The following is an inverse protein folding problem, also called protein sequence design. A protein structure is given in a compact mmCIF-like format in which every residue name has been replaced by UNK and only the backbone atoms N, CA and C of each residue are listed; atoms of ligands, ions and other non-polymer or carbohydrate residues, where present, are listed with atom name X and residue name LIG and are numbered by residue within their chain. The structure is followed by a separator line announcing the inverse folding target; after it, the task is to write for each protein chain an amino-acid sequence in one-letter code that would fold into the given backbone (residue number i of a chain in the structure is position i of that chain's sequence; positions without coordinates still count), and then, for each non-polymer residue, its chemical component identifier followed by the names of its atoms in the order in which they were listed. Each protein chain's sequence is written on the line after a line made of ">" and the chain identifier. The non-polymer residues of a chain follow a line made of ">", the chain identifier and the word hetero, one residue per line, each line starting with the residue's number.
data_IF_041649864794
#
_entry.id   IF_041649864794
#
_cell.length_a   1.000
_cell.length_b   1.000
_cell.length_c   1.000
_cell.angle_alpha   90.00
_cell.angle_beta   90.00
_cell.angle_gamma   90.00
#
_symmetry.space_group_name_H-M   'P 1'
#
loop_
_entity.id
_entity.type
_entity.pdbx_description
1 polymer ?
#
# COMPACT_ATOMS: atom_id res chain seq x y z
N UNK A 1 -0.84 5.29 13.72
CA UNK A 1 0.08 6.09 12.55
C UNK A 1 1.18 5.00 11.55
N UNK A 2 1.53 3.53 11.55
CA UNK A 2 1.68 3.36 10.27
C UNK A 2 1.13 3.22 9.13
N UNK A 3 -0.33 2.95 9.20
CA UNK A 3 -1.15 2.97 8.69
C UNK A 3 -1.37 4.25 7.80
N UNK A 4 -1.43 5.81 8.51
CA UNK A 4 -1.30 6.55 7.89
C UNK A 4 0.06 7.17 6.99
N UNK A 5 0.99 6.68 7.35
CA UNK A 5 2.26 6.87 6.61
C UNK A 5 1.88 5.96 5.25
N UNK A 6 1.68 4.44 5.97
CA UNK A 6 1.72 3.55 3.97
C UNK A 6 0.46 4.35 3.40
N UNK A 7 -0.54 5.14 3.55
CA UNK A 7 -1.73 5.60 2.87
C UNK A 7 -0.72 6.54 2.74
N UNK A 8 0.34 7.47 2.45
CA UNK A 8 1.15 8.20 2.06
C UNK A 8 1.90 8.42 1.48
N UNK A 9 2.58 7.48 1.80
CA UNK A 9 3.72 6.64 0.65
C UNK A 9 2.97 6.02 -0.86
N UNK A 10 1.73 5.19 -0.67
CA UNK A 10 0.85 4.88 -1.59
C UNK A 10 0.38 6.07 -2.45
N UNK A 11 -0.24 7.17 -1.83
CA UNK A 11 -0.73 8.66 -2.70
C UNK A 11 0.85 9.24 -3.61
N UNK A 12 1.23 8.69 -2.78
CA UNK A 12 3.03 9.73 -3.12
C UNK A 12 3.69 9.00 -4.18
N UNK A 13 3.00 7.79 -4.12
CA UNK A 13 3.91 7.00 -5.54
C UNK A 13 5.96 6.69 -4.45
N UNK A 14 5.83 7.05 -3.34
CA UNK A 14 7.34 6.80 -2.69
C UNK A 14 7.44 5.47 -2.64
N UNK A 15 7.27 4.34 -3.35
CA UNK A 15 8.00 2.84 -3.41
C UNK A 15 8.66 2.30 -4.59
N UNK A 16 9.44 1.88 -4.79
CA UNK A 16 9.87 1.11 -6.02
C UNK A 16 8.65 -0.07 -6.94
N UNK A 17 8.00 -0.95 -6.16
CA UNK A 17 7.06 -0.81 -7.35
C UNK A 17 5.93 -1.64 -5.99
N UNK A 18 4.86 -2.05 -6.66
CA UNK A 18 3.54 -2.49 -6.23
C UNK A 18 4.20 -4.14 -5.79
N UNK A 19 4.76 -4.96 -5.99
CA UNK A 19 5.13 -6.12 -5.09
C UNK A 19 5.94 -5.59 -4.07
N UNK A 20 7.02 -4.44 -3.90
CA UNK A 20 7.91 -4.59 -2.84
C UNK A 20 6.85 -3.39 -1.56
N UNK A 21 5.86 -2.36 -2.41
CA UNK A 21 4.66 -2.15 -1.34
C UNK A 21 4.00 -3.48 -0.54
N UNK A 22 3.32 -4.42 -1.24
CA UNK A 22 2.72 -5.36 -0.96
C UNK A 22 3.66 -6.19 0.48
N UNK A 23 5.06 -6.29 -0.22
CA UNK A 23 5.69 -6.98 0.87
C UNK A 23 5.73 -6.39 2.49
N UNK A 24 6.27 -4.67 2.04
CA UNK A 24 6.10 -4.32 3.16
C UNK A 24 4.69 -4.08 4.20
N UNK A 25 3.73 -4.18 3.40
CA UNK A 25 2.45 -4.25 3.95
C UNK A 25 2.08 -5.91 4.93
N UNK A 26 2.45 -6.67 4.23
CA UNK A 26 2.72 -8.11 4.35
C UNK A 26 3.20 -8.42 6.23
N UNK A 27 4.87 -7.82 6.21
CA UNK A 27 5.66 -7.35 7.26
C UNK A 27 4.55 -6.70 8.39
N UNK A 28 4.50 -5.58 7.93
CA UNK A 28 3.42 -5.05 9.16
C UNK A 28 2.04 -5.42 9.54
N UNK A 29 1.52 -6.28 8.92
CA UNK A 29 1.05 -7.40 9.14
C UNK A 29 0.87 -8.04 10.09
N UNK A 30 2.07 -8.85 9.79
CA UNK A 30 2.59 -10.17 10.72
C UNK A 30 2.94 -9.48 11.78
N UNK A 31 3.32 -8.26 12.13
CA UNK A 31 4.07 -7.52 13.18
C UNK A 31 2.86 -6.68 13.81
N UNK A 32 1.95 -6.99 14.04
CA UNK A 32 0.69 -6.25 14.56
C UNK A 32 0.72 -4.98 14.17
N UNK A 33 1.48 -4.31 13.44
CA UNK A 33 1.58 -2.66 12.65
C UNK A 33 0.40 -2.34 12.59
N UNK A 34 -0.21 -2.85 11.94
CA UNK A 34 -1.62 -2.54 11.31
C UNK A 34 -2.77 -4.27 11.30
N UNK A 35 -3.98 -4.40 11.45
CA UNK A 35 -4.73 -5.07 11.66
C UNK A 35 -5.20 -5.46 10.13
N UNK A 36 -6.03 -6.33 9.83
CA UNK A 36 -6.44 -6.92 8.72
C UNK A 36 -7.66 -5.72 7.93
N UNK A 37 -8.23 -5.03 8.45
CA UNK A 37 -9.09 -4.21 7.47
C UNK A 37 -8.20 -3.14 7.41
N UNK A 38 -7.36 -2.32 7.87
CA UNK A 38 -6.14 -1.35 7.35
C UNK A 38 -5.31 -2.11 6.21
N UNK A 39 -4.48 -3.15 6.64
CA UNK A 39 -4.19 -3.89 5.38
C UNK A 39 -4.95 -3.57 4.23
N UNK A 40 -5.95 -4.43 4.04
CA UNK A 40 -6.83 -4.63 2.68
C UNK A 40 -7.45 -3.46 2.29
N UNK A 41 -7.58 -2.36 3.39
CA UNK A 41 -7.96 -0.54 2.40
C UNK A 41 -6.29 -0.13 1.92
N UNK A 42 -5.25 -0.40 2.06
CA UNK A 42 -4.23 -0.46 1.75
C UNK A 42 -4.01 -0.98 0.22
N UNK A 43 -4.47 -2.64 0.81
CA UNK A 43 -3.92 -2.90 -0.98
C UNK A 43 -4.88 -2.53 -1.37
N UNK A 44 -6.17 -2.21 -1.35
CA UNK A 44 -7.44 -1.77 -2.09
C UNK A 44 -6.56 -0.27 -2.76
N UNK A 45 -6.44 0.63 -1.97
CA UNK A 45 -5.94 2.01 -2.77
C UNK A 45 -4.99 1.57 -3.23
N UNK A 46 -3.64 0.54 -3.11
CA UNK A 46 -2.38 0.74 -4.18
C UNK A 46 -2.90 0.32 -5.54
N UNK A 47 -4.32 -1.12 -5.32
CA UNK A 47 -4.71 -1.26 -6.48
C UNK A 47 -5.17 -0.32 -7.48
N UNK A 48 -5.97 0.63 -6.63
CA UNK A 48 -6.63 2.13 -7.87
C UNK A 48 -5.27 3.01 -8.25
N UNK A 49 -4.15 2.95 -7.12
CA UNK A 49 -3.27 4.03 -7.85
C UNK A 49 -2.49 3.50 -8.58
N UNK A 50 -2.25 2.05 -8.67
CA UNK A 50 -1.54 1.37 -9.81
C UNK A 50 -2.16 0.82 -11.29
N UNK A 51 -3.45 1.15 -11.06
CA UNK A 51 -4.18 0.95 -12.53
C UNK A 51 -4.49 2.10 -12.95
N UNK A 52 -4.67 3.49 -11.98
CA UNK A 52 -4.55 4.88 -13.10
C UNK A 52 -3.15 5.28 -13.67
N UNK A 53 -2.05 4.66 -13.14
CA UNK A 53 0.00 4.73 -14.00
C UNK A 53 -0.49 3.81 -15.28
N UNK A 54 -1.43 2.55 -15.24
CA UNK A 54 -1.83 1.20 -16.30
C UNK A 54 -2.70 2.03 -17.48
N UNK A 55 -3.48 3.18 -17.47
CA UNK A 55 -4.58 4.01 -18.20
C UNK A 55 -3.80 5.31 -18.85
N UNK A 56 -3.07 5.27 -18.84
CA UNK A 56 -2.03 6.23 -19.18
C UNK A 56 -1.06 5.81 -20.37
N UNK A 57 -1.54 4.12 -21.13
CA UNK A 57 -0.59 3.97 -22.22
C UNK A 57 -2.12 3.46 -23.21
#
# INVERSE_FOLDING_TARGET
>A
MTYLYCKTIIKNKSYDSKEEMLEKLDVFLLNNRINKDEYNALVTLLNEVDKLDGVLL
#
